data_IF_319583493730
#
_entry.id   IF_319583493730
#
_cell.length_a   1.000
_cell.length_b   1.000
_cell.length_c   1.000
_cell.angle_alpha   90.00
_cell.angle_beta   90.00
_cell.angle_gamma   90.00
#
_symmetry.space_group_name_H-M   'P 1'
#
loop_
_entity.id
_entity.type
_entity.pdbx_description
1 polymer ?
#
# COMPACT_ATOMS: atom_id res chain seq x y z
N UNK A 1 10.07 48.01 9.78
CA UNK A 1 9.05 47.10 10.25
C UNK A 1 8.53 46.12 9.23
N UNK A 2 9.32 45.91 8.08
CA UNK A 2 8.45 45.72 6.72
C UNK A 2 9.40 43.90 6.57
N UNK A 3 10.67 43.51 7.51
CA UNK A 3 11.50 42.54 7.57
C UNK A 3 10.97 41.59 8.76
N UNK A 4 10.03 41.80 9.54
CA UNK A 4 9.30 41.09 10.22
C UNK A 4 8.42 40.04 10.35
N UNK A 5 7.56 40.86 9.42
CA UNK A 5 6.38 40.15 9.01
C UNK A 5 6.72 38.74 7.66
N UNK A 6 8.20 38.87 6.89
CA UNK A 6 8.66 38.44 6.18
C UNK A 6 8.60 36.70 6.82
N UNK A 7 9.61 37.24 7.98
CA UNK A 7 10.34 36.26 8.59
C UNK A 7 9.21 35.42 9.49
N UNK A 8 7.98 36.02 9.92
CA UNK A 8 6.63 34.96 10.06
C UNK A 8 6.26 34.49 9.60
N UNK A 9 6.01 34.52 8.10
CA UNK A 9 5.39 34.10 7.11
C UNK A 9 5.91 33.10 6.57
N UNK A 10 7.84 33.29 6.54
CA UNK A 10 8.54 31.61 6.56
C UNK A 10 8.34 30.98 7.43
N UNK A 11 8.65 31.33 8.40
CA UNK A 11 8.30 30.65 9.80
C UNK A 11 7.15 29.65 9.82
N UNK A 12 5.59 30.52 9.18
CA UNK A 12 4.44 29.81 9.46
C UNK A 12 4.53 28.29 8.31
N UNK A 13 4.93 29.17 7.68
CA UNK A 13 5.03 28.35 6.40
C UNK A 13 6.11 26.94 6.33
N UNK A 14 7.19 27.08 6.83
CA UNK A 14 8.09 26.06 7.85
C UNK A 14 7.31 25.24 8.68
N UNK A 15 6.84 25.98 9.73
CA UNK A 15 5.83 24.87 10.33
C UNK A 15 4.41 24.18 9.73
N UNK A 16 4.06 24.71 8.37
CA UNK A 16 3.16 23.78 7.88
C UNK A 16 4.01 22.49 6.54
N UNK A 17 5.23 22.95 6.31
CA UNK A 17 6.58 22.06 5.73
C UNK A 17 6.83 20.51 7.20
N UNK A 18 7.17 22.21 7.88
CA UNK A 18 7.85 20.97 8.89
C UNK A 18 6.81 19.59 9.74
N UNK A 19 5.33 20.39 9.60
CA UNK A 19 4.21 19.42 10.48
C UNK A 19 3.77 18.49 9.37
N UNK A 20 4.02 18.38 7.71
CA UNK A 20 4.14 17.76 7.03
C UNK A 20 5.02 16.09 6.67
N UNK A 21 6.35 17.29 7.68
CA UNK A 21 7.28 15.96 7.46
C UNK A 21 7.39 15.14 8.63
N UNK A 22 6.23 15.57 9.33
CA UNK A 22 6.02 14.44 10.54
C UNK A 22 5.76 12.93 9.68
N UNK A 23 6.10 11.93 9.97
CA UNK A 23 5.68 10.47 9.81
C UNK A 23 4.19 10.38 10.08
N UNK A 24 3.34 10.76 8.77
CA UNK A 24 1.59 10.61 9.64
C UNK A 24 1.46 9.04 9.54
N UNK A 25 1.15 8.75 10.64
CA UNK A 25 0.46 7.29 11.15
C UNK A 25 -1.01 7.48 10.55
N UNK A 26 -1.53 6.58 10.07
CA UNK A 26 -2.82 6.09 10.14
C UNK A 26 -3.31 5.45 11.09
N UNK A 27 -4.34 6.07 12.22
CA UNK A 27 -4.58 5.25 13.64
C UNK A 27 -5.06 4.33 13.21
N UNK A 28 -5.96 3.75 12.37
CA UNK A 28 -6.71 2.69 12.87
C UNK A 28 -5.63 1.53 12.51
N UNK A 29 -4.96 1.72 11.47
CA UNK A 29 -3.50 0.59 11.10
C UNK A 29 -2.34 0.46 12.32
N UNK A 30 -2.11 1.71 12.46
CA UNK A 30 -1.04 1.92 12.75
C UNK A 30 0.52 1.92 11.31
N UNK A 31 -0.06 2.12 10.40
CA UNK A 31 0.40 2.23 9.23
C UNK A 31 1.03 3.65 8.44
N UNK A 32 2.33 4.14 8.09
CA UNK A 32 2.02 5.37 7.30
C UNK A 32 1.14 5.58 6.52
N UNK A 33 0.58 6.76 6.59
CA UNK A 33 -0.76 7.33 6.19
C UNK A 33 -0.63 7.76 4.57
N UNK A 34 -1.48 7.78 3.97
CA UNK A 34 -1.31 8.46 2.01
C UNK A 34 -0.73 9.95 2.42
N UNK A 35 -0.46 10.77 3.16
CA UNK A 35 0.53 11.53 3.50
C UNK A 35 2.07 11.27 3.47
N UNK A 36 2.43 10.40 4.36
CA UNK A 36 4.01 9.80 4.36
C UNK A 36 3.99 9.21 2.89
N UNK A 37 2.65 8.56 2.47
CA UNK A 37 3.39 7.75 1.02
C UNK A 37 3.62 8.57 0.09
N UNK A 38 2.84 9.77 0.11
CA UNK A 38 3.17 10.77 -1.19
C UNK A 38 4.42 11.67 -0.86
N UNK A 39 4.86 11.95 0.25
CA UNK A 39 6.31 12.49 0.88
C UNK A 39 7.10 11.07 0.01
N UNK A 40 7.14 10.36 0.25
CA UNK A 40 7.89 8.93 0.14
C UNK A 40 8.13 8.50 -1.74
N UNK A 41 7.14 8.88 -2.11
CA UNK A 41 6.89 9.11 -3.49
C UNK A 41 7.78 9.76 -4.56
N UNK A 42 7.34 11.32 -3.90
CA UNK A 42 8.43 12.44 -3.89
C UNK A 42 9.36 12.63 -4.19
N UNK A 43 10.21 11.78 -2.71
CA UNK A 43 11.13 11.29 -2.58
C UNK A 43 12.14 10.36 -3.29
N UNK A 44 11.37 9.66 -4.17
CA UNK A 44 12.29 8.20 -4.91
C UNK A 44 12.63 9.26 -6.18
N UNK A 45 13.84 8.60 -6.20
CA UNK A 45 14.56 8.89 -7.68
C UNK A 45 14.10 7.59 -9.08
N UNK A 46 13.73 8.16 -10.16
CA UNK A 46 13.75 8.02 -10.90
C UNK A 46 14.86 7.57 -12.30
N UNK A 47 15.97 7.50 -11.69
CA UNK A 47 17.17 7.34 -12.21
C UNK A 47 17.66 6.05 -13.22
N UNK A 48 17.30 5.55 -12.41
CA UNK A 48 17.44 4.07 -12.70
C UNK A 48 16.16 3.22 -13.10
N UNK A 49 16.04 2.59 -14.11
CA UNK A 49 14.67 1.53 -14.47
C UNK A 49 15.00 0.53 -13.56
N UNK A 50 14.19 -0.13 -12.86
CA UNK A 50 13.97 -1.43 -12.22
C UNK A 50 14.00 -1.46 -10.69
N UNK A 51 15.14 0.22 -9.83
CA UNK A 51 15.22 0.36 -9.20
C UNK A 51 14.40 0.40 -7.97
N UNK A 52 12.61 0.32 -8.07
CA UNK A 52 11.81 0.16 -7.02
C UNK A 52 10.60 -0.54 -7.93
N UNK A 53 9.34 -0.34 -7.36
CA UNK A 53 8.31 -0.80 -8.12
C UNK A 53 7.18 -0.07 -6.81
N UNK A 54 5.38 -0.63 -7.74
CA UNK A 54 4.40 -0.04 -6.60
C UNK A 54 3.47 -1.44 -6.54
N UNK A 55 3.12 -1.70 -5.27
CA UNK A 55 2.26 -2.23 -5.37
C UNK A 55 0.46 -1.18 -4.91
N UNK A 56 -0.42 -1.63 -5.20
CA UNK A 56 -1.72 -0.73 -4.60
C UNK A 56 -2.35 -1.89 -4.86
N UNK A 57 -2.98 -2.15 -3.32
CA UNK A 57 -3.71 -3.03 -2.91
C UNK A 57 -5.01 -2.53 -2.86
N UNK A 58 -6.47 -3.31 -2.96
CA UNK A 58 -7.55 -2.67 -2.23
C UNK A 58 -8.23 -4.24 -1.84
N UNK A 59 -8.77 -4.66 -0.76
CA UNK A 59 -9.45 -5.38 0.51
C UNK A 59 -10.88 -5.79 -0.72
N UNK A 60 -10.90 -6.72 -1.27
CA UNK A 60 -12.39 -7.16 -1.56
C UNK A 60 -13.70 -7.41 -0.48
N UNK A 61 -14.66 -7.29 -1.20
CA UNK A 61 -15.42 -7.22 -0.05
C UNK A 61 -15.96 -6.68 1.07
N UNK A 62 -15.05 -5.74 1.52
CA UNK A 62 -15.01 -4.92 2.98
C UNK A 62 -16.05 -4.40 3.08
N UNK A 63 -17.37 -3.68 2.21
CA UNK A 63 -18.35 -3.09 2.75
C UNK A 63 -19.65 -4.44 2.63
N UNK A 64 -19.24 -5.44 2.17
CA UNK A 64 -20.17 -6.77 2.94
C UNK A 64 -19.90 -7.27 3.52
N UNK A 65 -18.52 -7.06 4.34
CA UNK A 65 -18.21 -7.16 6.07
C UNK A 65 -18.80 -6.01 6.75
N UNK A 66 -18.89 -4.95 6.76
CA UNK A 66 -19.42 -3.78 7.42
C UNK A 66 -21.10 -3.86 7.18
N UNK A 67 -21.92 -4.62 6.11
CA UNK A 67 -22.94 -4.73 5.95
C UNK A 67 -23.52 -5.32 6.45
N UNK A 68 -22.64 -6.41 6.85
CA UNK A 68 -23.35 -8.02 7.62
C UNK A 68 -22.77 -7.87 9.37
N UNK A 69 -21.89 -7.46 9.47
CA UNK A 69 -21.10 -7.47 10.77
C UNK A 69 -21.05 -6.29 11.70
N UNK A 70 -21.04 -4.94 10.96
CA UNK A 70 -20.80 -3.78 11.46
C UNK A 70 -19.16 -3.45 11.22
N UNK A 71 -19.28 -2.04 11.19
CA UNK A 71 -18.11 -1.18 10.99
C UNK A 71 -17.00 -1.49 11.70
N UNK A 72 -17.08 -2.30 12.82
CA UNK A 72 -16.25 -2.48 13.78
C UNK A 72 -15.61 -4.18 13.64
N UNK A 73 -16.37 -4.82 12.38
CA UNK A 73 -15.45 -5.87 12.18
C UNK A 73 -14.92 -5.44 10.86
N UNK A 74 -15.64 -4.63 9.99
CA UNK A 74 -14.53 -4.22 9.23
C UNK A 74 -13.30 -3.49 9.44
N UNK A 75 -13.43 -2.68 10.50
CA UNK A 75 -12.02 -2.07 10.98
C UNK A 75 -11.18 -3.24 11.59
N UNK A 76 -11.75 -4.31 12.27
CA UNK A 76 -11.18 -5.41 12.22
C UNK A 76 -9.91 -6.46 11.26
N UNK A 77 -11.07 -6.04 10.31
CA UNK A 77 -10.54 -7.24 8.86
C UNK A 77 -9.19 -6.43 8.81
N UNK A 78 -9.37 -4.78 8.37
CA UNK A 78 -8.83 -3.82 8.47
C UNK A 78 -7.12 -3.37 8.38
N UNK A 79 -7.13 -3.55 9.85
CA UNK A 79 -6.06 -3.68 10.82
C UNK A 79 -5.45 -5.38 10.90
N UNK A 80 -6.61 -6.17 10.68
CA UNK A 80 -5.59 -7.64 10.42
C UNK A 80 -4.71 -8.06 9.15
N UNK A 81 -5.28 -7.06 7.82
CA UNK A 81 -5.00 -7.16 6.92
C UNK A 81 -3.66 -6.49 6.37
N UNK A 82 -3.93 -5.11 7.49
CA UNK A 82 -2.61 -4.29 7.13
C UNK A 82 -1.32 -4.73 7.90
N UNK A 83 -1.79 -5.64 9.02
CA UNK A 83 -0.22 -6.49 9.83
C UNK A 83 0.09 -7.50 8.79
N UNK A 84 -0.64 -8.02 8.12
CA UNK A 84 -0.27 -9.10 7.15
C UNK A 84 0.43 -8.43 6.03
N UNK A 85 -0.12 -7.48 5.47
CA UNK A 85 0.40 -6.98 4.34
C UNK A 85 1.57 -6.64 4.74
N UNK A 86 2.35 -5.77 5.69
CA UNK A 86 3.24 -5.32 6.24
C UNK A 86 4.32 -6.04 6.81
N UNK A 87 3.65 -7.08 7.08
CA UNK A 87 4.94 -8.22 7.14
C UNK A 87 5.33 -9.33 6.00
N UNK A 88 4.28 -9.49 5.12
CA UNK A 88 4.38 -10.08 3.65
C UNK A 88 5.68 -8.87 3.04
N UNK A 89 5.69 -7.39 3.47
CA UNK A 89 6.55 -6.97 2.30
C UNK A 89 7.86 -6.52 3.11
N UNK A 90 8.03 -7.03 4.68
CA UNK A 90 9.21 -6.42 5.24
C UNK A 90 10.44 -6.78 4.48
N UNK A 91 11.48 -5.76 4.09
CA UNK A 91 11.73 -4.61 4.61
C UNK A 91 10.95 -3.10 4.04
N UNK A 92 10.44 -3.68 2.72
CA UNK A 92 9.51 -2.34 1.87
C UNK A 92 8.30 -1.85 3.13
N UNK A 93 8.36 -0.44 2.84
CA UNK A 93 7.23 -0.02 3.80
C UNK A 93 6.00 0.17 3.05
N UNK A 94 5.32 -0.28 4.10
CA UNK A 94 3.74 -0.62 3.78
C UNK A 94 2.68 1.00 3.67
N UNK A 95 1.59 1.31 3.16
CA UNK A 95 1.25 2.26 3.57
C UNK A 95 0.13 1.98 3.32
N UNK A 96 -1.26 2.80 4.47
CA UNK A 96 -2.38 3.10 4.40
C UNK A 96 -2.94 4.22 3.39
N UNK A 97 -3.23 3.85 2.44
CA UNK A 97 -4.48 4.90 1.48
C UNK A 97 -5.12 5.71 2.09
N UNK A 98 -6.09 4.92 2.69
CA UNK A 98 -7.79 5.35 3.40
C UNK A 98 -8.39 4.38 2.67
N UNK A 99 -9.94 4.08 3.51
CA UNK A 99 -10.73 3.08 3.57
C UNK A 99 -10.22 1.59 3.61
N UNK A 100 -10.15 1.23 2.45
CA UNK A 100 -9.46 -0.63 1.89
C UNK A 100 -7.92 -0.55 1.12
N UNK A 101 -7.69 0.74 1.14
CA UNK A 101 -6.42 1.00 -0.01
C UNK A 101 -5.21 0.72 1.20
N UNK A 102 -4.77 0.37 -0.10
CA UNK A 102 -3.07 0.27 0.39
C UNK A 102 -2.23 0.15 -0.36
N UNK A 103 -0.84 0.56 -0.35
CA UNK A 103 0.00 0.48 -1.49
C UNK A 103 1.90 0.05 -0.50
N UNK A 104 2.36 -0.43 -1.09
CA UNK A 104 3.73 -0.77 -1.05
C UNK A 104 4.72 -0.43 -1.69
N UNK A 105 5.72 0.22 -1.66
CA UNK A 105 6.60 0.62 -2.53
C UNK A 105 8.10 0.04 -2.07
N UNK A 106 8.03 -0.75 -3.27
CA UNK A 106 9.30 -2.10 -3.27
C UNK A 106 10.54 -1.52 -3.73
N UNK A 107 11.56 -1.95 -3.01
CA UNK A 107 13.07 -1.19 -3.05
C UNK A 107 13.48 -2.67 -2.85
N UNK A 108 13.45 -3.93 -1.95
CA UNK A 108 14.24 -4.86 -1.44
C UNK A 108 14.59 -5.39 -2.88
N UNK A 109 15.42 -6.00 -2.99
CA UNK A 109 16.36 -6.65 -4.20
C UNK A 109 15.86 -7.97 -4.39
N UNK A 110 15.24 -8.59 -3.52
CA UNK A 110 14.65 -9.75 -3.81
C UNK A 110 13.14 -9.90 -4.14
N UNK A 111 12.12 -8.59 -3.83
CA UNK A 111 10.78 -8.40 -4.21
C UNK A 111 10.90 -8.26 -5.47
N UNK A 112 11.75 -7.07 -5.84
CA UNK A 112 12.11 -6.98 -7.64
C UNK A 112 12.44 -7.40 -8.37
N UNK A 113 13.17 -8.50 -7.97
CA UNK A 113 13.87 -9.67 -8.68
C UNK A 113 12.35 -10.07 -9.04
N UNK A 114 11.32 -10.70 -8.02
CA UNK A 114 10.29 -11.03 -8.46
C UNK A 114 9.10 -11.15 -7.99
N UNK A 115 8.02 -9.63 -8.67
CA UNK A 115 7.23 -9.26 -8.18
C UNK A 115 5.83 -9.84 -7.91
N UNK A 116 5.88 -11.08 -8.98
CA UNK A 116 4.66 -12.45 -9.24
C UNK A 116 4.59 -12.94 -7.82
N UNK A 117 6.25 -13.22 -7.41
CA UNK A 117 6.36 -13.89 -6.07
C UNK A 117 6.27 -13.45 -5.16
N UNK A 118 6.13 -11.32 -5.09
CA UNK A 118 6.24 -11.00 -3.78
C UNK A 118 4.61 -10.77 -3.47
N UNK A 119 3.84 -10.36 -4.84
CA UNK A 119 2.66 -10.82 -4.41
C UNK A 119 2.04 -11.78 -3.86
N UNK A 120 2.34 -12.92 -4.28
CA UNK A 120 2.32 -14.19 -3.93
C UNK A 120 2.12 -14.57 -2.45
N UNK A 121 3.55 -13.44 -2.14
CA UNK A 121 3.70 -13.55 -0.14
C UNK A 121 2.86 -12.90 0.48
N UNK A 122 1.91 -12.02 -0.26
CA UNK A 122 0.62 -11.41 0.54
C UNK A 122 -0.29 -11.96 0.53
N UNK A 123 -0.72 -12.76 -0.61
CA UNK A 123 -1.69 -13.47 -0.79
C UNK A 123 -1.99 -14.39 0.48
N UNK A 124 -0.75 -15.35 0.24
CA UNK A 124 -0.49 -16.45 1.56
C UNK A 124 -0.40 -15.96 2.89
N UNK A 125 -0.37 -14.66 3.19
CA UNK A 125 -0.46 -14.01 4.65
C UNK A 125 -1.59 -13.85 4.68
N UNK A 126 -2.37 -13.12 3.54
CA UNK A 126 -3.93 -12.97 3.90
C UNK A 126 -5.14 -14.39 3.55
N UNK A 127 -4.74 -15.68 3.43
CA UNK A 127 -4.76 -16.87 3.01
C UNK A 127 -6.00 -17.00 4.83
N UNK A 128 -5.16 -16.90 5.73
CA UNK A 128 -5.70 -17.89 7.04
C UNK A 128 -7.08 -16.67 7.64
N UNK A 129 -8.39 -16.98 8.23
CA UNK A 129 -9.46 -16.59 8.48
C UNK A 129 -8.70 -15.20 9.48
N UNK A 130 -9.53 -14.37 9.50
CA UNK A 130 -9.71 -12.93 10.69
C UNK A 130 -10.54 -13.60 11.62
N UNK A 131 -9.99 -13.12 13.26
CA UNK A 131 -11.57 -13.01 13.56
C UNK A 131 -11.85 -11.36 13.90
N UNK A 132 -12.52 -10.80 13.36
CA UNK A 132 -13.45 -9.77 13.09
C UNK A 132 -14.37 -9.72 14.31
N UNK A 133 -14.06 -9.45 15.31
CA UNK A 133 -15.66 -8.72 16.77
C UNK A 133 -16.42 -9.94 16.87
N UNK A 134 -15.59 -11.37 17.02
CA UNK A 134 -16.07 -12.92 17.04
C UNK A 134 -16.75 -13.41 15.93
N UNK A 135 -16.10 -12.68 14.64
CA UNK A 135 -16.53 -13.35 13.37
C UNK A 135 -15.25 -14.23 12.49
N UNK A 136 -15.27 -15.21 12.34
CA UNK A 136 -14.43 -15.49 11.11
C UNK A 136 -14.75 -15.32 9.73
N UNK A 137 -13.68 -14.27 9.59
CA UNK A 137 -13.94 -13.30 7.82
C UNK A 137 -12.29 -13.54 7.21
N UNK A 138 -12.27 -14.19 6.40
CA UNK A 138 -11.30 -14.35 5.73
C UNK A 138 -10.53 -12.90 4.77
N UNK A 139 -9.65 -12.38 5.05
CA UNK A 139 -9.08 -11.50 4.37
C UNK A 139 -9.20 -11.92 2.78
N UNK A 140 -9.69 -10.71 1.69
CA UNK A 140 -9.20 -11.07 0.81
C UNK A 140 -8.58 -9.70 0.16
N UNK A 141 -7.74 -9.89 -1.57
CA UNK A 141 -7.38 -8.23 -1.78
C UNK A 141 -7.09 -8.38 -3.43
N UNK A 142 -7.08 -7.47 -3.78
CA UNK A 142 -6.54 -7.51 -5.03
C UNK A 142 -5.31 -6.36 -4.89
N UNK A 143 -4.05 -6.74 -6.23
CA UNK A 143 -3.40 -6.51 -6.42
C UNK A 143 -2.58 -6.34 -7.93
N UNK A 144 -2.85 -4.24 -7.88
CA UNK A 144 -1.84 -4.15 -8.73
C UNK A 144 -0.40 -3.89 -8.26
N UNK A 145 -0.21 -4.13 -9.87
CA UNK A 145 2.05 -3.59 -9.70
C UNK A 145 2.47 -3.50 -11.09
N UNK A 146 3.63 -2.20 -10.21
CA UNK A 146 3.95 -1.36 -11.41
C UNK A 146 5.51 -1.20 -11.29
N UNK A 147 6.28 -1.21 -12.56
CA UNK A 147 7.54 -1.32 -12.29
C UNK A 147 7.98 -0.32 -13.45
N UNK A 148 8.86 0.33 -13.18
CA UNK A 148 9.59 1.00 -14.68
C UNK A 148 10.79 -0.08 -15.33
N UNK A 149 10.08 -0.80 -16.13
CA UNK A 149 11.10 -1.10 -17.15
C UNK A 149 11.63 -0.59 -18.07
N UNK A 150 13.26 -1.30 -18.70
CA UNK A 150 13.85 -0.34 -19.74
C UNK A 150 12.70 -0.15 -20.71
N UNK A 151 13.03 0.42 -21.69
CA UNK A 151 12.32 0.71 -23.34
C UNK A 151 12.37 -1.41 -23.88
N UNK A 152 13.27 -1.39 -24.02
CA UNK A 152 13.96 -2.78 -24.13
C UNK A 152 13.02 -3.99 -23.63
N UNK A 153 12.54 -4.06 -22.50
CA UNK A 153 11.84 -5.17 -21.85
C UNK A 153 10.07 -4.97 -21.99
N UNK A 154 9.64 -3.80 -22.59
CA UNK A 154 8.51 -3.35 -22.17
C UNK A 154 7.26 -4.63 -22.87
N UNK A 155 7.53 -5.81 -22.93
CA UNK A 155 6.97 -6.79 -24.21
C UNK A 155 5.98 -7.44 -22.83
N UNK A 156 4.67 -7.23 -23.01
CA UNK A 156 3.78 -7.20 -22.31
C UNK A 156 3.42 -8.69 -22.26
N UNK A 157 3.16 -9.16 -21.52
CA UNK A 157 2.72 -10.76 -20.97
C UNK A 157 1.07 -10.73 -21.52
N UNK A 158 1.80 -11.75 -23.03
CA UNK A 158 0.65 -12.22 -23.61
C UNK A 158 -0.51 -13.09 -23.09
N UNK A 159 -1.42 -12.33 -22.59
CA UNK A 159 -2.75 -13.00 -21.85
C UNK A 159 -2.64 -14.13 -22.46
N UNK A 160 -2.44 -15.03 -21.03
CA UNK A 160 -2.57 -16.58 -21.67
C UNK A 160 -3.74 -16.92 -21.88
N UNK A 161 -5.01 -17.53 -22.84
CA UNK A 161 -5.80 -17.68 -22.82
C UNK A 161 -6.05 -19.02 -21.80
N UNK A 162 -6.81 -19.26 -21.08
CA UNK A 162 -6.93 -20.49 -20.57
C UNK A 162 -7.81 -21.41 -21.68
N UNK A 163 -7.64 -22.69 -21.83
CA UNK A 163 -8.59 -23.38 -22.90
C UNK A 163 -9.74 -23.22 -22.10
N UNK A 164 -10.91 -23.37 -22.82
CA UNK A 164 -12.04 -23.88 -22.35
C UNK A 164 -12.36 -24.83 -22.14
N UNK A 165 -12.46 -25.46 -21.08
CA UNK A 165 -13.28 -26.90 -20.23
C UNK A 165 -13.83 -27.20 -21.23
N UNK A 166 -13.84 -27.86 -22.38
CA UNK A 166 -14.79 -28.72 -23.33
C UNK A 166 -16.07 -29.80 -22.44
N UNK A 167 -17.40 -30.02 -22.59
CA UNK A 167 -18.34 -31.16 -22.45
C UNK A 167 -18.18 -31.69 -21.38
#
# INVERSE_FOLDING_TARGET
MGVELCAAALRRHQRIVDRERRVSIDALTGLPSRAAFNVAMASIRCDQPGAWALFVLDLDNLKIVNDTFGHLAGDALIRTAADRISRAMTPDVTFRLGGDEFAVIIQAADALADLEAAAQRVFRQLEPPALCEGHSVTPRATIGGARRVRAAEARLPRARRHPARRG
#
